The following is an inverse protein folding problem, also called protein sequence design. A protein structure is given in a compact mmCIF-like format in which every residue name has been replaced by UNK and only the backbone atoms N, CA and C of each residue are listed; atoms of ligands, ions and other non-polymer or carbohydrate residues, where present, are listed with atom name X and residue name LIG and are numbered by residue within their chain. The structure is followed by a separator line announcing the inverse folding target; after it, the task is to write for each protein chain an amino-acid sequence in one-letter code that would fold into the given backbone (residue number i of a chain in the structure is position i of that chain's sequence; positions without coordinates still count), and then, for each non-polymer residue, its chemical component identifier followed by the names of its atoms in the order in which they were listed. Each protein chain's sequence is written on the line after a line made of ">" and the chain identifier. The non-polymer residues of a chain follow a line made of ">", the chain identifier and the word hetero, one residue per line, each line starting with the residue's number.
data_IF_375570265497
#
_entry.id   IF_375570265497
#
_cell.length_a   1.000
_cell.length_b   1.000
_cell.length_c   1.000
_cell.angle_alpha   90.00
_cell.angle_beta   90.00
_cell.angle_gamma   90.00
#
_symmetry.space_group_name_H-M   'P 1'
#
loop_
_entity.id
_entity.type
_entity.pdbx_description
1 polymer ?
#
# COMPACT_ATOMS: atom_id res chain seq x y z
N UNK A 1 -3.17 16.37 14.92
CA UNK A 1 -2.40 17.03 13.68
C UNK A 1 -2.26 16.72 12.36
N UNK A 2 -2.82 17.37 11.54
CA UNK A 2 -2.60 16.98 9.99
C UNK A 2 -1.46 16.42 9.81
N UNK A 3 -1.35 15.32 9.07
CA UNK A 3 -0.21 15.30 7.94
C UNK A 3 -0.63 15.53 6.84
N UNK A 4 0.62 16.21 6.34
CA UNK A 4 0.57 17.19 4.82
C UNK A 4 1.24 16.36 3.75
N UNK A 5 1.14 15.00 3.48
CA UNK A 5 1.98 14.18 2.34
C UNK A 5 2.66 14.98 1.65
N UNK A 6 1.84 16.06 0.53
CA UNK A 6 2.55 16.78 -0.34
C UNK A 6 3.92 17.47 0.06
N UNK A 7 4.30 17.38 1.19
CA UNK A 7 5.55 17.66 2.08
C UNK A 7 6.24 16.85 2.53
N UNK A 8 6.19 15.36 2.00
CA UNK A 8 6.85 14.53 2.15
C UNK A 8 8.55 14.49 1.46
N UNK A 9 9.50 14.34 1.75
CA UNK A 9 10.98 15.12 1.25
C UNK A 9 10.82 13.76 0.35
N UNK A 10 11.22 14.04 -1.02
CA UNK A 10 11.26 13.21 -2.39
C UNK A 10 12.33 12.54 -1.87
N UNK A 11 12.79 11.13 -2.19
CA UNK A 11 13.43 10.00 -2.24
C UNK A 11 13.80 10.04 -3.83
N UNK A 12 15.79 9.71 -3.84
CA UNK A 12 15.81 9.98 -5.31
C UNK A 12 14.89 10.75 -6.61
N UNK A 13 14.92 11.90 -5.85
CA UNK A 13 13.92 12.57 -6.60
C UNK A 13 12.19 12.71 -6.89
N UNK A 14 11.86 11.70 -5.87
CA UNK A 14 10.28 11.05 -5.99
C UNK A 14 9.91 11.32 -4.76
N UNK A 15 7.92 11.82 -4.34
CA UNK A 15 7.49 11.55 -3.33
C UNK A 15 7.11 10.47 -3.89
N UNK A 16 6.64 9.65 -4.41
CA UNK A 16 6.33 8.28 -4.89
C UNK A 16 7.34 7.33 -4.10
N UNK A 17 8.51 7.53 -4.62
CA UNK A 17 9.64 6.88 -3.56
C UNK A 17 9.49 6.72 -2.57
N UNK A 18 9.84 8.09 -1.83
CA UNK A 18 10.19 8.28 -0.84
C UNK A 18 8.65 7.91 -0.02
N UNK A 19 7.71 7.43 -0.20
CA UNK A 19 5.85 6.94 0.72
C UNK A 19 6.38 5.95 0.36
N UNK A 20 6.79 4.86 -0.93
CA UNK A 20 6.67 3.50 -0.90
C UNK A 20 8.21 3.25 0.11
N UNK A 21 9.56 3.45 0.41
CA UNK A 21 10.52 3.35 1.15
C UNK A 21 9.30 3.77 2.93
N UNK A 22 8.45 4.69 2.86
CA UNK A 22 8.06 4.86 4.18
C UNK A 22 7.44 3.86 4.61
N UNK A 23 6.72 3.11 3.62
CA UNK A 23 5.46 2.05 3.62
C UNK A 23 6.64 0.70 4.29
N UNK A 24 7.34 1.16 3.73
CA UNK A 24 8.21 -0.47 3.87
C UNK A 24 8.70 -0.39 5.05
N UNK A 25 9.32 0.80 5.50
CA UNK A 25 9.83 0.59 6.60
C UNK A 25 9.12 0.91 7.45
N UNK A 26 8.14 0.80 7.80
CA UNK A 26 7.03 1.07 8.90
C UNK A 26 6.25 -0.62 8.82
N UNK A 27 5.60 -1.16 7.25
CA UNK A 27 5.62 -3.15 7.48
C UNK A 27 6.65 -3.66 7.99
N UNK A 28 8.02 -3.35 8.18
CA UNK A 28 9.43 -4.15 8.78
C UNK A 28 9.18 -4.15 10.06
N UNK A 29 9.03 -2.56 10.41
CA UNK A 29 8.75 -2.76 12.16
C UNK A 29 7.68 -3.39 12.38
N UNK A 30 6.29 -3.41 11.81
CA UNK A 30 5.51 -3.78 12.56
C UNK A 30 5.35 -5.52 12.72
N UNK A 31 6.17 -5.92 11.68
CA UNK A 31 6.56 -7.47 10.96
C UNK A 31 7.86 -7.73 11.67
N UNK A 32 8.87 -7.09 12.58
CA UNK A 32 10.33 -7.22 12.77
C UNK A 32 10.35 -8.67 13.23
N UNK A 33 9.66 -9.13 14.27
CA UNK A 33 9.53 -10.62 14.70
C UNK A 33 8.54 -11.53 14.65
N UNK A 34 7.52 -11.22 13.46
CA UNK A 34 6.58 -12.00 12.91
C UNK A 34 7.02 -13.10 11.65
N UNK A 35 8.21 -12.79 11.03
CA UNK A 35 8.25 -13.17 9.65
C UNK A 35 9.74 -13.09 9.46
N UNK A 36 10.65 -13.78 8.06
CA UNK A 36 10.92 -12.76 7.19
C UNK A 36 10.91 -11.57 6.05
N UNK A 37 11.07 -10.84 6.57
CA UNK A 37 10.62 -9.60 5.85
C UNK A 37 11.25 -9.30 4.93
N UNK A 38 11.07 -9.38 3.20
CA UNK A 38 11.56 -8.72 2.00
C UNK A 38 11.21 -7.71 1.55
N UNK A 39 12.14 -6.66 1.42
CA UNK A 39 11.80 -5.32 0.48
C UNK A 39 12.03 -5.75 -1.29
N UNK A 40 10.67 -5.44 -2.23
CA UNK A 40 10.53 -5.69 -3.11
C UNK A 40 11.28 -4.52 -4.15
N UNK A 41 12.09 -4.58 -5.38
CA UNK A 41 11.96 -3.49 -5.96
C UNK A 41 11.32 -4.14 -7.48
N UNK A 42 11.56 -2.93 -8.64
CA UNK A 42 10.93 -3.09 -9.50
C UNK A 42 11.81 -3.81 -10.27
N UNK A 43 11.58 -4.75 -11.18
CA UNK A 43 9.69 -5.27 -11.63
C UNK A 43 9.30 -5.75 -10.32
N UNK A 44 8.19 -5.75 -9.12
CA UNK A 44 7.90 -5.86 -7.46
C UNK A 44 7.03 -6.93 -8.08
N UNK A 45 6.08 -6.80 -9.14
CA UNK A 45 4.80 -8.13 -9.26
C UNK A 45 4.07 -7.93 -8.20
N UNK A 46 3.59 -5.92 -7.91
CA UNK A 46 2.17 -5.65 -7.64
C UNK A 46 2.44 -5.25 -5.48
N UNK A 47 3.61 -5.34 -5.31
CA UNK A 47 3.99 -5.29 -4.25
C UNK A 47 5.34 -4.97 -3.90
N UNK A 48 5.14 -3.35 -2.82
CA UNK A 48 6.50 -3.33 -2.80
C UNK A 48 7.31 -3.78 -1.41
N UNK A 49 6.78 -4.55 -0.72
CA UNK A 49 7.48 -5.63 0.26
C UNK A 49 6.80 -6.85 0.56
N UNK A 50 7.28 -7.70 1.00
CA UNK A 50 6.44 -9.10 2.15
C UNK A 50 6.98 -9.44 2.80
N UNK A 51 6.59 -9.87 3.75
CA UNK A 51 6.65 -10.60 5.29
C UNK A 51 6.36 -12.43 4.59
N UNK A 52 7.29 -13.41 4.92
CA UNK A 52 6.97 -14.55 5.03
C UNK A 52 7.14 -15.25 6.29
N UNK A 53 5.88 -15.79 7.23
CA UNK A 53 5.51 -15.91 8.27
C UNK A 53 6.02 -17.35 8.24
N UNK A 54 5.76 -17.74 10.05
CA UNK A 54 6.67 -19.38 10.07
C UNK A 54 5.35 -20.22 9.73
N UNK A 55 4.60 -20.28 8.94
CA UNK A 55 3.37 -20.96 8.65
C UNK A 55 3.08 -21.25 7.19
N UNK A 56 4.55 -20.47 6.27
CA UNK A 56 4.15 -20.18 5.19
C UNK A 56 3.54 -19.22 4.59
N UNK A 57 2.57 -18.65 5.36
CA UNK A 57 1.71 -17.29 4.94
C UNK A 57 2.55 -16.51 4.43
N UNK A 58 2.07 -15.33 3.37
CA UNK A 58 2.53 -14.62 2.99
C UNK A 58 2.02 -13.30 3.42
N UNK A 59 2.17 -11.72 4.09
CA UNK A 59 1.76 -10.54 4.15
C UNK A 59 2.20 -9.67 2.75
N UNK A 60 1.65 -9.38 1.99
CA UNK A 60 2.04 -8.10 1.16
C UNK A 60 1.98 -6.98 1.52
N UNK A 61 2.57 -5.90 0.97
CA UNK A 61 2.09 -4.62 0.93
C UNK A 61 2.58 -4.13 -0.39
N UNK A 62 1.08 -3.02 -0.46
CA UNK A 62 1.40 -2.08 -2.04
C UNK A 62 1.53 -0.64 -1.51
N UNK A 63 2.27 0.26 -1.53
CA UNK A 63 2.06 1.56 -1.86
C UNK A 63 1.53 2.57 -2.97
N UNK A 64 0.97 3.42 -2.77
CA UNK A 64 0.24 4.29 -4.23
C UNK A 64 0.26 5.43 -3.38
N UNK A 65 1.07 6.50 -3.60
CA UNK A 65 1.01 7.70 -3.56
C UNK A 65 -0.21 8.91 -4.35
N UNK A 66 -1.42 8.30 -3.55
CA UNK A 66 -2.38 9.52 -4.01
C UNK A 66 -2.75 10.63 -2.78
N UNK A 67 -2.56 11.28 -3.54
CA UNK A 67 -3.01 12.87 -2.59
C UNK A 67 -4.25 13.31 -2.39
N UNK A 68 -5.48 12.51 -3.45
CA UNK A 68 -6.54 13.01 -3.74
C UNK A 68 -7.77 11.64 -3.65
N UNK A 69 -8.88 12.28 -3.37
CA UNK A 69 -9.77 10.96 -3.43
C UNK A 69 -9.61 9.87 -4.60
N UNK A 70 -9.67 8.46 -4.18
CA UNK A 70 -10.03 7.63 -5.21
C UNK A 70 -11.06 7.89 -6.25
N UNK A 71 -10.35 7.84 -8.14
CA UNK A 71 -11.34 7.90 -8.83
C UNK A 71 -11.28 6.80 -9.09
N UNK A 72 -12.17 6.40 -10.42
CA UNK A 72 -11.92 4.90 -11.05
C UNK A 72 -10.88 4.17 -11.85
N UNK A 73 -9.58 5.12 -12.02
CA UNK A 73 -8.67 5.10 -12.51
C UNK A 73 -7.88 4.73 -11.22
N UNK A 74 -7.79 5.35 -10.05
CA UNK A 74 -6.99 4.52 -8.68
C UNK A 74 -7.57 3.69 -8.25
N UNK A 75 -8.13 3.28 -8.09
CA UNK A 75 -9.13 2.01 -8.21
C UNK A 75 -9.01 0.76 -9.12
N UNK A 76 -8.85 1.51 -10.21
CA UNK A 76 -8.37 -0.04 -11.16
C UNK A 76 -6.64 0.02 -10.95
N UNK A 77 -5.50 0.85 -10.97
CA UNK A 77 -4.45 0.61 -10.68
C UNK A 77 -4.10 0.05 -9.60
N UNK A 78 -5.37 0.11 -8.35
CA UNK A 78 -5.11 -1.36 -7.29
C UNK A 78 -5.58 -2.36 -7.35
N UNK A 79 -6.55 -2.68 -8.02
CA UNK A 79 -7.01 -3.89 -8.52
C UNK A 79 -6.25 -4.67 -9.11
N UNK A 80 -5.77 -3.80 -10.30
CA UNK A 80 -4.27 -4.61 -11.53
C UNK A 80 -3.56 -5.30 -10.56
N UNK A 81 -2.66 -3.95 -9.99
CA UNK A 81 -1.34 -4.76 -8.66
C UNK A 81 -1.70 -5.69 -7.65
N UNK A 82 -3.39 -5.67 -7.31
CA UNK A 82 -3.65 -6.89 -6.15
C UNK A 82 -4.23 -8.41 -7.31
N UNK A 83 -4.16 -8.32 -8.78
CA UNK A 83 -4.84 -9.27 -9.48
C UNK A 83 -2.85 -9.40 -9.58
N UNK A 84 -2.17 -9.22 -9.99
CA UNK A 84 -0.72 -9.18 -10.44
C UNK A 84 0.10 -9.60 -9.17
N UNK A 85 -0.36 -9.52 -8.15
CA UNK A 85 0.35 -9.83 -6.71
C UNK A 85 0.09 -11.18 -6.14
N UNK A 86 -1.64 -11.19 -6.45
CA UNK A 86 -2.07 -12.92 -6.67
C UNK A 86 -1.61 -14.21 -7.23
N UNK A 87 -1.32 -13.62 -8.66
CA UNK A 87 0.14 -14.57 -9.69
C UNK A 87 1.36 -14.64 -9.13
N UNK A 88 1.64 -13.42 -8.77
CA UNK A 88 3.44 -13.55 -8.46
C UNK A 88 3.29 -14.11 -6.83
N UNK A 89 2.51 -14.25 -6.41
CA UNK A 89 2.92 -14.75 -5.16
C UNK A 89 1.70 -15.64 -4.26
N UNK A 90 1.70 -16.90 -4.86
CA UNK A 90 0.40 -17.92 -4.53
C UNK A 90 0.21 -17.70 -2.97
N UNK A 91 0.86 -17.92 -2.27
CA UNK A 91 0.84 -18.27 -0.64
C UNK A 91 0.30 -16.59 -0.01
N UNK A 92 0.31 -15.75 -0.69
CA UNK A 92 -0.35 -14.54 -0.18
C UNK A 92 -1.86 -14.24 0.58
N UNK A 93 -1.65 -13.78 1.62
CA UNK A 93 -3.03 -14.39 2.50
C UNK A 93 -3.30 -13.04 3.31
N UNK A 94 -2.72 -11.87 3.26
CA UNK A 94 -2.78 -11.13 3.42
C UNK A 94 -2.31 -9.75 2.50
N UNK A 95 -3.25 -8.50 1.84
CA UNK A 95 -2.64 -7.26 1.01
C UNK A 95 -3.31 -6.31 1.44
N UNK A 96 -2.21 -5.61 1.91
CA UNK A 96 -2.08 -4.41 2.22
C UNK A 96 -2.34 -3.16 1.47
N UNK A 97 -2.99 -2.85 1.29
CA UNK A 97 -2.92 -0.86 0.57
C UNK A 97 -3.08 0.11 1.08
N UNK A 98 -1.95 0.79 1.17
CA UNK A 98 -0.95 1.75 1.69
C UNK A 98 -1.40 2.99 0.76
N UNK A 99 -2.36 4.20 1.44
CA UNK A 99 -2.28 5.63 0.68
C UNK A 99 -1.78 6.25 1.49
N UNK A 100 -1.43 7.69 0.68
CA UNK A 100 -1.02 9.12 0.90
C UNK A 100 -2.44 9.89 1.27
N UNK A 101 -3.71 9.53 1.36
CA UNK A 101 -5.32 10.58 1.49
C UNK A 101 -5.38 9.54 2.81
N UNK A 102 -6.77 10.31 3.37
CA UNK A 102 -7.16 9.75 4.20
C UNK A 102 -8.73 9.76 4.00
N UNK A 103 -8.88 8.21 4.02
CA UNK A 103 -10.32 8.09 3.92
C UNK A 103 -11.07 8.51 4.59
N UNK A 104 -11.89 9.59 3.92
CA UNK A 104 -12.80 10.29 4.30
C UNK A 104 -13.84 9.23 4.39
N UNK A 105 -14.37 9.29 5.81
CA UNK A 105 -15.81 8.82 6.28
C UNK A 105 -17.40 9.49 6.14
N UNK A 106 -17.23 10.08 5.30
CA UNK A 106 -18.30 10.76 4.62
C UNK A 106 -19.88 9.99 5.02
N UNK A 107 -19.98 10.08 6.21
CA UNK A 107 -21.63 9.96 6.61
C UNK A 107 -22.71 11.23 6.43
N UNK A 108 -22.75 11.55 4.85
CA UNK A 108 -23.47 12.95 4.59
C UNK A 108 -24.80 12.34 3.79
N UNK A 109 -25.79 12.28 3.90
CA UNK A 109 -27.00 12.46 3.75
C UNK A 109 -26.52 12.79 2.06
N UNK A 110 -26.62 11.62 0.63
CA UNK A 110 -26.14 12.20 -0.98
C UNK A 110 -24.47 12.04 -1.07
N UNK A 111 -23.91 11.38 -0.22
CA UNK A 111 -22.91 11.41 -0.74
C UNK A 111 -22.30 10.17 -0.24
N UNK A 112 -21.79 9.73 -1.64
CA UNK A 112 -20.67 8.39 -1.17
C UNK A 112 -19.62 8.23 -0.28
N UNK A 113 -19.95 7.42 0.74
CA UNK A 113 -19.02 7.49 1.91
C UNK A 113 -17.66 6.44 0.75
N UNK A 114 -16.48 6.66 0.74
CA UNK A 114 -15.24 5.73 0.31
C UNK A 114 -15.56 4.20 1.13
N UNK A 115 -15.83 3.92 2.20
CA UNK A 115 -16.41 3.05 2.57
C UNK A 115 -17.85 2.21 2.21
N UNK A 116 -18.64 2.96 0.95
CA UNK A 116 -19.45 2.40 0.55
C UNK A 116 -19.26 2.14 -1.32
N UNK A 117 -19.39 1.20 -1.70
CA UNK A 117 -18.90 1.25 -2.52
C UNK A 117 -20.22 1.29 -3.68
#
# INVERSE_FOLDING_TARGET
>A
MSIRWENIKPLQGSQNSAFEELVCQLARQEFKSQGKFTRISAPDGGIEAMCELPDGSVCGWQAKYFLSSFSSSQWQQIEDSFKESLKNYPKLTKYYVCVATDRANANVSGKKSFLTK
#
